data_IF_875315777076
#
_entry.id   IF_875315777076
#
_cell.length_a   1.000
_cell.length_b   1.000
_cell.length_c   1.000
_cell.angle_alpha   90.00
_cell.angle_beta   90.00
_cell.angle_gamma   90.00
#
_symmetry.space_group_name_H-M   'P 1'
#
loop_
_entity.id
_entity.type
_entity.pdbx_description
1 polymer ?
#
# COMPACT_ATOMS: atom_id res chain seq x y z
N UNK A 1 4.99 -47.16 30.92
CA UNK A 1 4.54 -48.32 31.16
C UNK A 1 3.15 -49.06 31.04
N UNK A 2 3.11 -50.08 30.39
CA UNK A 2 2.15 -50.70 30.40
C UNK A 2 1.34 -51.19 31.78
N UNK A 3 -0.31 -51.17 31.21
CA UNK A 3 -1.07 -52.76 31.73
C UNK A 3 -2.69 -52.01 31.66
N UNK A 4 -3.46 -52.14 31.00
CA UNK A 4 -3.95 -53.29 30.93
C UNK A 4 -5.33 -53.64 32.02
N UNK A 5 -6.86 -53.58 31.89
CA UNK A 5 -7.57 -54.51 30.83
C UNK A 5 -8.94 -54.42 31.32
N UNK A 6 -9.85 -55.16 30.54
CA UNK A 6 -11.48 -55.13 31.17
C UNK A 6 -12.21 -55.09 30.08
N UNK A 7 -12.70 -56.12 29.59
CA UNK A 7 -14.02 -56.41 28.81
C UNK A 7 -15.32 -56.89 29.77
N UNK A 8 -16.25 -56.89 29.48
CA UNK A 8 -17.71 -57.80 29.73
C UNK A 8 -18.67 -57.33 29.04
N UNK A 9 -18.95 -58.17 28.19
CA UNK A 9 -20.67 -57.69 27.57
C UNK A 9 -21.96 -58.73 28.14
N UNK A 10 -23.08 -58.15 28.17
CA UNK A 10 -24.41 -58.96 27.50
C UNK A 10 -25.51 -59.65 29.02
N UNK A 11 -26.32 -59.99 28.96
CA UNK A 11 -27.50 -58.80 28.74
C UNK A 11 -28.87 -59.39 29.98
N UNK A 12 -30.01 -58.87 29.41
CA UNK A 12 -31.30 -59.52 29.80
C UNK A 12 -32.55 -58.08 29.70
N UNK A 13 -33.52 -58.05 28.64
CA UNK A 13 -34.33 -58.96 28.71
C UNK A 13 -35.76 -58.35 29.86
N UNK A 14 -36.83 -57.31 28.88
CA UNK A 14 -37.96 -57.87 28.92
C UNK A 14 -38.89 -56.61 28.34
N UNK A 15 -40.24 -57.20 27.64
CA UNK A 15 -41.10 -56.51 26.96
C UNK A 15 -42.27 -55.91 27.94
N UNK A 16 -42.88 -54.81 26.63
CA UNK A 16 -44.16 -55.26 26.93
C UNK A 16 -44.88 -53.59 26.43
N UNK A 17 -45.79 -53.62 25.21
CA UNK A 17 -46.69 -53.22 25.46
C UNK A 17 -48.17 -51.87 25.51
N UNK A 18 -47.78 -50.93 24.76
CA UNK A 18 -49.62 -50.09 24.11
C UNK A 18 -50.27 -49.61 24.43
N UNK A 19 -50.48 -48.34 23.95
CA UNK A 19 -51.95 -47.44 24.59
C UNK A 19 -51.70 -46.57 23.44
N UNK A 20 -53.14 -46.59 22.74
CA UNK A 20 -53.46 -45.59 21.58
C UNK A 20 -53.64 -44.46 21.83
N UNK A 21 -54.05 -43.32 20.92
CA UNK A 21 -54.26 -42.05 20.39
C UNK A 21 -55.09 -41.16 21.41
N UNK A 22 -54.89 -39.98 21.56
CA UNK A 22 -56.12 -39.21 20.39
C UNK A 22 -55.38 -37.92 20.04
N UNK A 23 -56.37 -37.29 18.80
CA UNK A 23 -56.65 -36.66 18.52
C UNK A 23 -55.98 -35.01 17.65
N UNK A 24 -55.86 -34.62 16.83
CA UNK A 24 -55.66 -33.85 15.63
C UNK A 24 -55.68 -32.46 16.20
N UNK A 25 -54.97 -31.22 16.68
CA UNK A 25 -54.97 -30.04 16.60
C UNK A 25 -54.22 -29.19 15.82
N UNK A 26 -55.60 -28.15 14.74
CA UNK A 26 -55.02 -27.66 13.65
C UNK A 26 -54.00 -26.43 14.11
N UNK A 27 -53.10 -26.07 13.72
CA UNK A 27 -51.83 -25.62 14.40
C UNK A 27 -51.28 -24.95 13.00
N UNK A 28 -52.30 -23.51 12.55
CA UNK A 28 -51.73 -22.97 11.07
C UNK A 28 -50.34 -22.91 10.72
N UNK A 29 -50.11 -23.51 8.88
CA UNK A 29 -48.78 -23.03 8.90
C UNK A 29 -48.69 -21.69 8.89
N UNK A 30 -47.78 -20.91 9.11
CA UNK A 30 -46.96 -19.36 9.23
C UNK A 30 -46.26 -19.49 7.51
N UNK A 31 -46.63 -19.55 6.77
CA UNK A 31 -46.05 -19.76 5.26
C UNK A 31 -45.13 -18.14 5.27
N UNK A 32 -44.48 -17.21 6.53
CA UNK A 32 -43.18 -16.69 7.10
C UNK A 32 -41.85 -16.96 6.66
N UNK A 33 -41.31 -18.18 6.78
CA UNK A 33 -39.93 -18.66 7.48
C UNK A 33 -38.89 -18.45 6.11
N UNK A 34 -39.78 -18.03 4.65
CA UNK A 34 -39.13 -18.07 3.70
C UNK A 34 -38.66 -16.68 2.77
N UNK A 35 -38.16 -15.83 3.29
CA UNK A 35 -37.90 -14.49 3.11
C UNK A 35 -36.59 -13.99 3.90
N UNK A 36 -35.27 -14.13 3.79
CA UNK A 36 -33.95 -13.74 3.90
C UNK A 36 -33.82 -13.26 2.43
N UNK A 37 -34.20 -12.06 2.32
CA UNK A 37 -33.71 -11.57 0.86
C UNK A 37 -32.10 -11.58 1.36
N UNK A 38 -31.68 -12.62 0.78
CA UNK A 38 -29.92 -12.26 0.85
C UNK A 38 -29.27 -11.32 -0.17
N UNK A 39 -28.91 -10.53 0.16
CA UNK A 39 -28.46 -9.29 -1.25
C UNK A 39 -27.47 -10.05 -1.82
N UNK A 40 -27.63 -10.43 -3.14
CA UNK A 40 -26.82 -10.71 -4.11
C UNK A 40 -25.61 -10.82 -4.44
N UNK A 41 -24.89 -9.69 -3.80
CA UNK A 41 -23.48 -9.44 -3.34
C UNK A 41 -23.13 -10.33 -2.90
N UNK A 42 -23.60 -10.34 -1.60
CA UNK A 42 -23.32 -11.23 -0.08
C UNK A 42 -23.16 -12.70 -0.94
N UNK A 43 -23.85 -13.02 -1.71
CA UNK A 43 -24.02 -14.55 -2.25
C UNK A 43 -22.66 -14.79 -2.97
N UNK A 44 -22.31 -13.65 -3.94
CA UNK A 44 -21.08 -13.78 -5.02
C UNK A 44 -19.62 -13.62 -3.83
N UNK A 45 -19.74 -12.76 -2.56
CA UNK A 45 -18.61 -13.11 -1.73
C UNK A 45 -18.42 -14.35 -0.62
N UNK A 46 -19.27 -15.11 -0.36
CA UNK A 46 -19.52 -16.04 -0.25
C UNK A 46 -18.79 -17.07 -0.81
N UNK A 47 -19.21 -17.34 -2.39
CA UNK A 47 -18.92 -17.88 -3.67
C UNK A 47 -17.21 -17.80 -3.57
N UNK A 48 -17.05 -16.31 -3.86
CA UNK A 48 -15.84 -16.24 -3.99
C UNK A 48 -15.10 -16.70 -2.97
N UNK A 49 -15.02 -16.97 -1.30
CA UNK A 49 -14.45 -17.12 -0.64
C UNK A 49 -14.45 -18.80 -0.87
N UNK A 50 -15.30 -19.34 -0.99
CA UNK A 50 -15.43 -20.89 -1.14
C UNK A 50 -14.50 -20.94 -2.48
N UNK A 51 -14.37 -20.62 -3.18
CA UNK A 51 -13.57 -20.84 -4.43
C UNK A 51 -12.05 -20.57 -4.37
N UNK A 52 -11.68 -19.50 -3.50
CA UNK A 52 -10.13 -19.59 -2.70
C UNK A 52 -9.74 -20.63 -1.59
N UNK A 53 -10.71 -21.23 -0.61
CA UNK A 53 -10.86 -22.23 0.39
C UNK A 53 -10.27 -23.35 -0.48
N UNK A 54 -10.69 -23.53 -1.68
CA UNK A 54 -10.84 -24.97 -2.44
C UNK A 54 -9.56 -24.60 -3.10
N UNK A 55 -8.66 -23.32 -3.33
CA UNK A 55 -7.64 -23.35 -4.10
C UNK A 55 -8.04 -22.87 -5.29
N UNK A 56 -8.85 -22.76 -5.74
CA UNK A 56 -9.18 -22.26 -7.52
C UNK A 56 -9.47 -20.80 -7.69
N UNK A 57 -8.35 -20.04 -7.54
CA UNK A 57 -8.22 -19.16 -7.67
C UNK A 57 -8.90 -18.12 -8.58
N UNK A 58 -8.24 -19.29 -9.47
CA UNK A 58 -9.48 -18.71 -11.35
C UNK A 58 -10.83 -18.61 -11.28
N UNK A 59 -11.70 -19.67 -10.53
CA UNK A 59 -12.82 -19.81 -10.64
C UNK A 59 -13.65 -18.47 -9.59
N UNK A 60 -12.39 -17.98 -8.62
CA UNK A 60 -12.64 -16.52 -7.85
C UNK A 60 -12.96 -15.55 -8.43
N UNK A 61 -11.49 -15.49 -9.19
CA UNK A 61 -11.61 -14.15 -10.13
C UNK A 61 -12.98 -13.32 -10.28
N UNK A 62 -13.57 -14.21 -11.13
CA UNK A 62 -14.89 -13.29 -12.08
C UNK A 62 -16.30 -13.06 -11.52
N UNK A 63 -15.84 -13.71 -10.20
CA UNK A 63 -16.97 -13.44 -8.82
C UNK A 63 -16.87 -12.38 -8.19
N UNK A 64 -15.26 -12.17 -7.92
CA UNK A 64 -14.81 -11.05 -7.33
C UNK A 64 -14.64 -9.99 -7.87
N UNK A 65 -14.80 -9.71 -9.49
CA UNK A 65 -14.40 -8.60 -10.10
C UNK A 65 -16.17 -8.24 -10.03
N UNK A 66 -16.96 -8.73 -9.88
CA UNK A 66 -18.54 -8.68 -10.23
C UNK A 66 -18.99 -7.83 -8.82
N UNK A 67 -18.48 -8.68 -7.58
CA UNK A 67 -18.74 -7.68 -6.52
C UNK A 67 -18.16 -6.52 -6.21
N UNK A 68 -16.74 -6.40 -6.55
CA UNK A 68 -15.99 -4.96 -6.88
C UNK A 68 -17.21 -3.93 -7.82
N UNK A 69 -18.00 -4.23 -8.70
CA UNK A 69 -18.43 -3.46 -9.77
C UNK A 69 -19.66 -3.18 -8.85
N UNK A 70 -20.50 -4.03 -8.49
CA UNK A 70 -22.03 -4.57 -7.92
C UNK A 70 -22.19 -4.13 -6.35
N UNK A 71 -21.25 -4.38 -5.79
CA UNK A 71 -21.25 -4.02 -4.24
C UNK A 71 -21.04 -3.16 -3.64
N UNK A 72 -21.50 -2.49 -2.15
CA UNK A 72 -21.64 -1.37 -1.73
C UNK A 72 -19.86 -0.99 -1.08
N UNK A 73 -19.57 -0.09 -0.41
CA UNK A 73 -18.34 0.46 0.23
C UNK A 73 -17.64 -1.07 0.86
N UNK A 74 -18.08 -1.38 1.58
CA UNK A 74 -17.84 -2.64 2.33
C UNK A 74 -17.38 -3.56 1.98
N UNK A 75 -18.52 -4.00 0.69
CA UNK A 75 -18.57 -5.19 0.09
C UNK A 75 -17.03 -5.12 -1.19
N UNK A 76 -17.21 -3.96 -1.42
CA UNK A 76 -15.85 -3.82 -2.70
C UNK A 76 -14.47 -3.60 -1.73
N UNK A 77 -14.50 -3.40 -0.28
CA UNK A 77 -13.40 -2.85 0.21
C UNK A 77 -13.05 -4.43 0.43
N UNK A 78 -13.90 -5.52 0.93
CA UNK A 78 -13.62 -6.64 1.27
C UNK A 78 -13.04 -7.83 0.04
N UNK A 79 -13.45 -7.32 -1.28
CA UNK A 79 -13.69 -7.89 -2.85
C UNK A 79 -12.28 -7.83 -3.22
N UNK A 80 -11.70 -6.86 -2.91
CA UNK A 80 -10.65 -5.74 -3.28
C UNK A 80 -9.18 -6.71 -2.27
N UNK A 81 -9.66 -6.74 -0.78
CA UNK A 81 -9.08 -7.69 -0.35
C UNK A 81 -8.62 -8.90 -0.23
N UNK A 82 -9.82 -9.70 -0.69
CA UNK A 82 -9.81 -11.18 -0.99
C UNK A 82 -9.32 -11.03 -2.81
N UNK A 83 -9.10 -10.10 -3.52
CA UNK A 83 -8.54 -10.47 -4.90
C UNK A 83 -6.85 -9.42 -4.88
N UNK A 84 -6.70 -9.02 -3.42
CA UNK A 84 -5.46 -9.06 -3.37
C UNK A 84 -4.58 -9.63 -3.11
N UNK A 85 -5.15 -10.92 -1.87
CA UNK A 85 -4.40 -12.08 -2.26
C UNK A 85 -4.44 -12.94 -2.90
N UNK A 86 -4.83 -12.41 -4.28
CA UNK A 86 -4.63 -13.45 -5.47
C UNK A 86 -3.02 -12.80 -5.99
N UNK A 87 -2.67 -13.23 -6.70
CA UNK A 87 -1.68 -13.22 -7.63
C UNK A 87 -0.93 -14.61 -8.07
N UNK A 88 -1.95 -14.81 -9.23
CA UNK A 88 -1.59 -16.14 -10.05
C UNK A 88 -0.16 -15.54 -11.18
N UNK A 89 1.13 -16.34 -10.90
CA UNK A 89 1.93 -15.70 -11.95
C UNK A 89 1.92 -14.98 -12.88
N UNK A 90 0.98 -15.92 -14.09
CA UNK A 90 0.08 -15.02 -14.67
C UNK A 90 -0.53 -14.05 -15.05
N UNK A 91 -0.60 -13.37 -14.31
CA UNK A 91 -1.87 -12.09 -13.69
C UNK A 91 -1.11 -10.89 -14.48
N UNK A 92 0.35 -11.20 -14.54
CA UNK A 92 1.36 -9.79 -15.17
C UNK A 92 1.96 -10.20 -16.91
N UNK A 93 0.74 -10.46 -17.22
CA UNK A 93 1.51 -10.67 -18.86
C UNK A 93 2.57 -9.51 -19.36
N UNK A 94 3.14 -9.77 -19.36
CA UNK A 94 4.31 -8.61 -20.22
C UNK A 94 4.34 -9.02 -21.24
N UNK A 95 4.28 -8.28 -22.71
CA UNK A 95 4.17 -8.20 -23.87
C UNK A 95 5.25 -8.67 -23.95
N UNK A 96 5.68 -9.74 -25.51
CA UNK A 96 7.09 -9.79 -26.20
C UNK A 96 6.81 -9.00 -27.51
N UNK A 97 6.06 -8.54 -27.53
CA UNK A 97 6.12 -7.46 -28.93
C UNK A 97 6.77 -6.81 -28.49
N UNK A 98 7.09 -6.06 -30.00
CA UNK A 98 8.17 -4.79 -29.74
C UNK A 98 7.05 -4.15 -29.77
N UNK A 99 7.57 -2.70 -29.02
CA UNK A 99 7.08 -0.95 -29.36
C UNK A 99 7.65 -0.69 -30.59
N UNK A 100 7.10 0.31 -31.09
CA UNK A 100 7.34 1.48 -32.07
C UNK A 100 8.36 2.17 -31.34
N UNK A 101 9.64 2.36 -31.81
CA UNK A 101 11.08 2.76 -31.85
C UNK A 101 10.58 4.31 -31.20
N UNK A 102 10.71 5.14 -29.88
CA UNK A 102 10.14 6.97 -29.75
C UNK A 102 9.07 6.38 -28.72
N UNK A 103 8.47 5.18 -28.59
CA UNK A 103 7.02 4.97 -27.79
C UNK A 103 7.43 5.40 -26.28
N UNK A 104 6.76 6.53 -25.67
CA UNK A 104 6.44 6.90 -24.21
C UNK A 104 6.06 4.77 -23.37
N UNK A 105 7.25 5.21 -22.34
CA UNK A 105 6.82 3.90 -21.60
C UNK A 105 6.37 4.59 -20.12
N UNK A 106 5.46 4.60 -19.12
CA UNK A 106 5.18 4.06 -17.88
C UNK A 106 5.57 3.29 -16.91
N UNK A 107 6.47 3.08 -15.85
CA UNK A 107 7.33 1.93 -15.27
C UNK A 107 6.85 1.98 -13.68
N UNK A 108 6.74 1.02 -13.27
CA UNK A 108 6.48 1.02 -11.78
C UNK A 108 7.98 0.62 -10.90
N UNK A 109 8.83 1.78 -9.99
CA UNK A 109 9.62 1.08 -8.98
C UNK A 109 9.29 1.06 -8.34
N UNK A 110 10.08 0.09 -7.57
CA UNK A 110 10.14 -0.40 -5.93
C UNK A 110 11.88 -0.17 -5.40
N UNK A 111 12.08 0.46 -4.34
CA UNK A 111 13.50 0.78 -4.10
C UNK A 111 13.37 0.53 -3.03
N UNK A 112 14.74 -0.15 -2.55
CA UNK A 112 15.09 0.17 -0.80
C UNK A 112 16.37 1.13 -0.34
N UNK A 113 15.54 2.67 -0.32
CA UNK A 113 16.59 4.17 0.07
C UNK A 113 17.71 3.62 0.82
N UNK A 114 17.92 2.87 1.70
CA UNK A 114 18.90 3.25 2.70
C UNK A 114 20.35 3.31 1.89
N UNK A 115 20.30 2.68 0.65
CA UNK A 115 21.90 2.78 0.07
C UNK A 115 22.01 3.55 -0.83
N UNK A 116 21.18 4.78 -0.92
CA UNK A 116 20.75 5.67 -2.36
C UNK A 116 20.94 7.26 -1.06
N UNK A 117 21.64 8.00 -2.13
CA UNK A 117 21.16 9.59 -1.51
C UNK A 117 20.02 10.01 -2.39
N UNK A 118 19.40 9.40 -2.00
CA UNK A 118 18.02 10.10 -2.77
C UNK A 118 17.80 9.55 -3.91
N UNK A 119 16.38 9.83 -4.99
CA UNK A 119 15.94 9.36 -6.04
C UNK A 119 16.86 9.95 -7.15
N UNK A 120 17.52 11.93 -6.91
CA UNK A 120 17.72 12.00 -8.15
C UNK A 120 19.14 12.16 -8.23
N UNK A 121 19.69 11.94 -9.29
CA UNK A 121 20.76 11.57 -10.27
C UNK A 121 21.33 12.98 -9.43
N UNK A 122 23.06 13.10 -9.35
CA UNK A 122 23.75 14.01 -8.68
C UNK A 122 24.81 14.24 -9.73
N UNK A 123 25.49 14.57 -10.65
CA UNK A 123 26.53 14.33 -11.67
C UNK A 123 27.80 14.93 -11.40
N UNK A 124 27.49 15.90 -9.76
CA UNK A 124 28.47 16.27 -9.24
C UNK A 124 29.00 15.84 -8.32
N UNK A 125 28.42 14.97 -7.25
CA UNK A 125 28.94 13.89 -6.54
C UNK A 125 28.93 12.67 -6.79
N UNK A 126 30.23 12.11 -6.28
CA UNK A 126 29.93 10.45 -6.76
C UNK A 126 29.51 9.44 -4.88
N UNK A 127 27.77 9.60 -5.29
CA UNK A 127 27.30 9.29 -4.61
C UNK A 127 26.47 8.11 -4.96
N UNK A 128 25.45 6.95 -4.50
CA UNK A 128 24.45 6.22 -5.35
C UNK A 128 23.14 7.05 -5.44
N UNK A 129 22.36 6.84 -6.27
CA UNK A 129 21.35 7.20 -6.32
C UNK A 129 20.45 6.01 -7.32
N UNK A 130 18.81 6.44 -7.21
CA UNK A 130 18.28 5.39 -8.00
C UNK A 130 17.87 5.27 -9.41
N UNK A 131 17.85 6.83 -9.54
CA UNK A 131 17.73 7.28 -11.01
C UNK A 131 18.74 6.90 -11.84
N UNK A 132 19.94 7.23 -11.44
CA UNK A 132 21.68 6.69 -12.23
C UNK A 132 21.62 4.77 -12.10
N UNK A 133 21.27 4.54 -10.85
CA UNK A 133 21.01 3.26 -11.19
C UNK A 133 19.99 2.38 -12.27
N UNK A 134 18.76 3.00 -12.52
CA UNK A 134 17.81 2.44 -13.08
C UNK A 134 18.27 3.19 -14.24
N UNK A 135 18.83 3.85 -14.86
CA UNK A 135 19.00 4.88 -15.83
C UNK A 135 20.29 4.11 -16.74
N UNK A 136 21.38 3.63 -15.79
CA UNK A 136 22.65 2.64 -16.36
C UNK A 136 21.74 1.39 -16.84
N UNK A 137 20.98 0.74 -16.01
CA UNK A 137 19.98 -0.74 -16.25
C UNK A 137 19.27 -0.83 -17.45
N UNK A 138 18.47 0.23 -17.89
CA UNK A 138 18.22 0.67 -18.83
C UNK A 138 18.53 0.77 -20.21
N UNK A 139 20.07 1.77 -20.01
CA UNK A 139 20.84 1.70 -21.12
C UNK A 139 21.44 0.11 -21.81
N UNK A 140 21.68 -0.69 -20.22
CA UNK A 140 22.18 -2.28 -21.06
C UNK A 140 21.32 -2.90 -22.13
N UNK A 141 19.46 -2.54 -21.61
CA UNK A 141 19.05 -2.99 -22.50
C UNK A 141 18.48 -1.96 -24.46
N UNK A 142 18.64 -1.07 -23.98
CA UNK A 142 18.53 0.15 -25.02
C UNK A 142 20.05 -0.25 -26.14
N UNK A 143 20.95 -0.48 -25.21
CA UNK A 143 22.26 -0.44 -26.15
C UNK A 143 22.55 1.75 -26.24
N UNK A 144 22.18 2.19 -25.53
CA UNK A 144 21.65 3.41 -26.23
C UNK A 144 21.25 4.42 -24.31
N UNK A 145 21.61 5.54 -24.50
CA UNK A 145 21.67 6.51 -23.24
C UNK A 145 19.72 6.44 -22.89
N UNK A 146 19.46 5.83 -21.91
CA UNK A 146 17.80 6.28 -21.33
C UNK A 146 18.05 7.26 -20.54
N UNK A 147 16.98 8.33 -20.49
CA UNK A 147 16.23 9.28 -19.13
C UNK A 147 15.40 9.26 -18.92
N UNK A 148 15.13 8.99 -17.49
CA UNK A 148 13.63 8.97 -16.82
C UNK A 148 13.41 10.19 -15.57
N UNK A 149 11.78 10.35 -16.35
CA UNK A 149 11.03 11.45 -15.14
C UNK A 149 10.49 10.64 -14.33
N UNK A 150 10.38 10.97 -12.98
CA UNK A 150 9.71 9.98 -11.86
C UNK A 150 8.91 11.60 -11.49
N UNK A 151 7.48 10.29 -10.60
CA UNK A 151 6.77 11.22 -10.33
C UNK A 151 6.56 11.91 -8.76
N UNK A 152 7.63 11.76 -7.99
CA UNK A 152 8.16 12.65 -7.25
C UNK A 152 9.70 12.20 -6.65
N UNK A 153 10.27 13.27 -6.17
CA UNK A 153 11.79 13.19 -5.66
C UNK A 153 11.13 12.38 -4.42
N UNK A 154 11.91 10.99 -3.79
CA UNK A 154 12.47 11.17 -2.72
C UNK A 154 13.85 11.36 -2.40
N UNK A 155 13.95 11.50 -1.02
CA UNK A 155 15.11 11.88 -0.04
C UNK A 155 16.42 11.20 -0.33
N UNK A 156 17.21 11.16 0.65
CA UNK A 156 17.65 10.12 0.95
C UNK A 156 17.42 9.42 2.07
N UNK A 157 17.42 8.10 1.92
CA UNK A 157 16.99 6.87 2.43
C UNK A 157 15.67 6.61 2.59
N UNK A 158 14.73 7.52 2.18
CA UNK A 158 13.46 7.32 1.69
C UNK A 158 12.85 5.50 0.67
N UNK A 159 12.30 5.27 1.19
CA UNK A 159 12.17 4.16 -0.20
C UNK A 159 10.63 4.25 -0.84
N UNK A 160 10.86 3.68 -2.03
CA UNK A 160 9.53 3.77 -2.86
C UNK A 160 8.76 2.26 -2.88
N UNK A 161 7.97 2.04 -3.09
CA UNK A 161 7.45 1.17 -3.20
C UNK A 161 6.37 1.25 -4.11
N UNK A 162 5.84 2.39 -4.67
CA UNK A 162 5.13 2.80 -6.06
C UNK A 162 5.58 3.89 -6.33
N UNK A 163 6.73 4.20 -7.04
CA UNK A 163 7.22 5.04 -7.43
C UNK A 163 7.20 5.14 -9.01
N UNK A 164 6.43 5.55 -9.75
CA UNK A 164 6.34 5.73 -11.16
C UNK A 164 7.07 6.92 -12.29
N UNK A 165 7.72 6.49 -12.96
CA UNK A 165 8.18 6.88 -13.82
C UNK A 165 8.08 7.07 -15.30
N UNK A 166 8.19 7.69 -16.09
CA UNK A 166 8.40 7.72 -17.43
C UNK A 166 9.94 8.12 -18.83
N UNK A 167 9.91 6.80 -19.16
CA UNK A 167 10.56 7.63 -20.35
C UNK A 167 10.39 7.26 -22.11
N UNK A 168 11.40 7.67 -22.50
CA UNK A 168 10.88 7.10 -24.44
C UNK A 168 11.76 6.06 -24.93
N UNK A 169 11.42 5.02 -25.33
CA UNK A 169 12.02 3.57 -25.76
C UNK A 169 12.78 4.08 -27.64
N UNK A 170 13.57 4.22 -27.38
CA UNK A 170 14.57 4.91 -28.52
C UNK A 170 15.02 3.75 -30.02
N UNK A 171 14.49 2.39 -29.48
CA UNK A 171 14.72 1.60 -30.06
C UNK A 171 13.70 0.03 -30.26
N UNK A 172 12.56 0.48 -29.57
CA UNK A 172 11.03 -0.25 -29.72
C UNK A 172 11.28 -1.33 -29.19
N UNK A 173 11.83 -1.56 -28.09
CA UNK A 173 11.72 -3.00 -26.91
C UNK A 173 10.40 -3.16 -26.87
N UNK A 174 10.57 -4.83 -26.26
CA UNK A 174 8.77 -5.17 -25.96
C UNK A 174 9.09 -4.57 -24.12
N UNK A 175 7.75 -4.77 -23.55
CA UNK A 175 7.48 -4.53 -22.40
C UNK A 175 7.89 -5.16 -21.63
N UNK A 176 8.53 -6.35 -21.99
CA UNK A 176 8.88 -8.01 -21.02
C UNK A 176 10.65 -7.57 -21.00
N UNK A 177 11.11 -6.76 -22.08
CA UNK A 177 12.58 -6.52 -22.24
C UNK A 177 12.93 -5.14 -20.67
N UNK A 178 11.69 -4.37 -20.92
CA UNK A 178 11.74 -3.44 -20.57
C UNK A 178 11.65 -3.33 -18.74
N UNK A 179 10.70 -4.66 -18.37
CA UNK A 179 10.90 -5.00 -17.03
C UNK A 179 11.92 -5.99 -16.45
N UNK A 180 12.12 -7.43 -17.58
CA UNK A 180 12.85 -8.32 -16.81
C UNK A 180 14.30 -8.15 -17.34
N UNK A 181 14.50 -7.74 -18.72
CA UNK A 181 16.07 -7.00 -18.63
C UNK A 181 16.56 -6.10 -18.03
N UNK A 182 15.87 -4.91 -17.51
CA UNK A 182 16.42 -3.88 -16.58
C UNK A 182 16.34 -4.35 -15.47
N UNK A 183 15.61 -5.24 -14.46
CA UNK A 183 15.97 -6.63 -13.46
C UNK A 183 16.57 -7.04 -13.37
N UNK A 184 17.50 -8.01 -14.79
CA UNK A 184 18.86 -8.64 -14.68
C UNK A 184 19.70 -7.56 -14.31
N UNK A 185 19.84 -6.40 -14.29
CA UNK A 185 21.35 -5.55 -14.53
C UNK A 185 20.78 -4.78 -13.16
N UNK A 186 19.70 -4.82 -12.85
CA UNK A 186 19.36 -3.70 -11.20
C UNK A 186 19.90 -4.47 -9.98
N UNK A 187 20.97 -3.43 -9.27
CA UNK A 187 20.93 -3.50 -7.62
C UNK A 187 20.12 -4.23 -7.11
N UNK A 188 20.34 -5.18 -6.59
CA UNK A 188 19.16 -6.43 -5.54
C UNK A 188 18.33 -5.22 -5.12
N UNK A 189 18.08 -4.06 -4.40
CA UNK A 189 17.27 -3.52 -3.64
C UNK A 189 16.49 -2.51 -4.60
N UNK A 190 16.50 -2.65 -6.09
CA UNK A 190 15.75 -1.97 -7.07
C UNK A 190 15.15 -2.49 -8.08
N UNK A 191 13.78 -2.50 -8.15
CA UNK A 191 12.78 -3.24 -9.13
C UNK A 191 12.17 -2.73 -9.88
N UNK A 192 11.86 -2.69 -11.39
CA UNK A 192 10.82 -2.79 -11.96
C UNK A 192 9.69 -4.13 -11.81
N UNK A 193 8.38 -3.46 -11.92
CA UNK A 193 7.72 -3.96 -11.47
C UNK A 193 6.44 -4.74 -13.00
N UNK A 194 6.50 -3.16 -13.55
CA UNK A 194 5.63 -3.34 -14.44
C UNK A 194 6.07 -2.27 -15.60
N UNK A 195 5.64 -2.70 -16.90
CA UNK A 195 5.97 -1.37 -17.79
C UNK A 195 4.51 -1.40 -18.88
N UNK A 196 4.56 -0.41 -19.00
CA UNK A 196 3.31 0.30 -20.00
C UNK A 196 3.42 1.24 -21.33
N UNK A 197 3.39 1.01 -22.22
CA UNK A 197 3.19 1.93 -23.65
C UNK A 197 1.59 3.23 -23.11
N UNK A 198 2.34 4.11 -23.05
CA UNK A 198 1.13 5.21 -22.40
C UNK A 198 1.68 6.60 -23.84
N UNK A 199 0.05 7.12 -24.25
CA UNK A 199 0.21 8.07 -25.03
C UNK A 199 1.08 9.81 -24.76
N UNK A 200 1.89 10.28 -25.71
CA UNK A 200 2.61 11.37 -25.72
C UNK A 200 2.45 12.13 -24.58
N UNK A 201 1.07 12.73 -24.26
CA UNK A 201 0.66 13.59 -23.05
C UNK A 201 0.47 12.68 -21.68
N UNK A 202 0.80 11.61 -21.57
CA UNK A 202 1.48 10.95 -20.21
C UNK A 202 3.13 11.57 -19.69
N UNK A 203 2.85 12.29 -18.45
CA UNK A 203 4.26 12.67 -17.73
C UNK A 203 4.09 12.29 -16.34
N UNK A 204 4.94 11.13 -16.00
CA UNK A 204 4.77 10.67 -14.72
C UNK A 204 4.83 12.03 -13.24
N UNK A 205 5.48 13.09 -13.47
CA UNK A 205 5.01 14.41 -12.64
C UNK A 205 3.88 15.10 -12.71
N UNK A 206 3.68 15.51 -13.85
CA UNK A 206 2.96 16.67 -13.78
C UNK A 206 1.08 15.66 -14.12
N UNK A 207 1.06 14.91 -14.80
CA UNK A 207 0.11 14.31 -15.00
C UNK A 207 0.05 13.37 -13.59
N UNK A 208 0.23 13.40 -12.74
CA UNK A 208 -0.20 12.79 -11.11
C UNK A 208 -0.97 13.76 -10.30
N UNK A 209 -2.40 13.07 -9.96
CA UNK A 209 -3.16 13.59 -9.02
C UNK A 209 -2.72 13.76 -7.92
N UNK A 210 -2.51 13.09 -7.32
CA UNK A 210 -1.61 12.85 -5.89
C UNK A 210 -0.53 11.71 -5.51
N UNK A 211 0.19 11.82 -4.46
CA UNK A 211 1.06 10.88 -3.76
C UNK A 211 0.37 10.36 -2.32
N UNK A 212 0.74 9.12 -2.14
CA UNK A 212 0.61 9.11 -1.12
C UNK A 212 1.47 7.95 0.07
N UNK A 213 2.12 8.66 0.72
CA UNK A 213 3.24 8.05 1.94
C UNK A 213 2.52 7.41 2.95
N UNK A 214 3.75 6.20 3.25
CA UNK A 214 3.29 5.35 4.53
C UNK A 214 4.73 5.90 4.90
N UNK A 215 4.18 6.17 6.78
CA UNK A 215 5.45 6.20 7.62
C UNK A 215 5.36 5.35 8.43
N UNK A 216 6.11 4.73 8.91
CA UNK A 216 6.40 3.11 9.50
C UNK A 216 6.65 3.45 10.83
N UNK A 217 6.49 3.08 12.12
CA UNK A 217 6.97 3.55 13.28
C UNK A 217 6.46 1.89 13.61
N UNK A 218 8.41 1.62 14.48
CA UNK A 218 8.21 0.63 14.85
C UNK A 218 7.98 1.03 16.59
N UNK A 219 7.06 0.35 17.18
CA UNK A 219 6.85 1.00 18.59
C UNK A 219 6.68 -0.10 19.76
N UNK A 220 8.41 -0.32 19.92
CA UNK A 220 8.44 -1.59 20.68
C UNK A 220 9.61 -0.88 22.04
N UNK A 221 9.99 -1.54 22.97
CA UNK A 221 11.28 -1.06 23.74
C UNK A 221 12.48 -1.75 23.69
N UNK A 222 12.72 -2.28 22.82
CA UNK A 222 14.00 -2.60 22.15
C UNK A 222 13.85 -2.57 20.70
N UNK A 223 14.93 -1.84 19.92
CA UNK A 223 14.70 -1.97 18.47
C UNK A 223 15.38 -3.05 17.62
N UNK A 224 14.22 -3.46 16.54
CA UNK A 224 14.15 -4.66 15.55
C UNK A 224 15.89 -4.55 14.73
N UNK A 225 16.55 -5.66 14.96
CA UNK A 225 17.56 -5.62 14.13
C UNK A 225 17.37 -6.18 13.08
N UNK A 226 15.97 -7.14 12.13
CA UNK A 226 16.10 -7.43 10.95
C UNK A 226 15.30 -6.32 10.28
N UNK A 227 14.48 -5.12 11.19
CA UNK A 227 13.97 -4.22 10.22
C UNK A 227 14.82 -2.93 10.36
N UNK A 228 16.03 -3.25 10.53
CA UNK A 228 17.15 -1.74 10.35
C UNK A 228 16.47 -1.36 9.04
N UNK A 229 17.22 -0.28 9.17
CA UNK A 229 16.89 1.14 7.65
C UNK A 229 15.59 0.42 6.92
N UNK A 230 14.48 -0.19 7.68
CA UNK A 230 13.26 -0.66 7.10
C UNK A 230 12.09 0.47 7.60
N UNK A 231 12.49 0.56 9.02
CA UNK A 231 11.21 1.43 10.08
C UNK A 231 11.76 2.06 10.85
N UNK A 232 11.11 3.62 11.29
CA UNK A 232 11.74 3.89 12.46
C UNK A 232 11.37 3.80 13.80
N UNK A 233 12.50 3.70 14.61
CA UNK A 233 12.25 2.70 16.00
C UNK A 233 11.55 4.01 16.78
N UNK A 234 10.86 3.64 17.79
CA UNK A 234 10.59 4.55 18.86
C UNK A 234 10.05 3.91 20.09
N UNK A 235 10.78 4.32 21.18
CA UNK A 235 10.64 3.29 22.66
C UNK A 235 9.51 3.35 23.46
N UNK A 236 9.07 4.92 23.63
CA UNK A 236 7.94 5.22 24.24
C UNK A 236 6.94 4.97 23.79
N UNK A 237 5.63 4.85 24.66
CA UNK A 237 4.24 4.42 23.79
C UNK A 237 3.66 5.56 23.35
N UNK A 238 3.18 5.37 21.95
CA UNK A 238 2.55 6.35 21.56
C UNK A 238 0.66 6.55 21.25
N UNK A 239 0.54 7.73 21.84
CA UNK A 239 -1.37 7.55 21.96
C UNK A 239 -1.25 8.10 20.40
N UNK A 240 -2.42 7.07 19.52
CA UNK A 240 -2.96 7.17 18.33
C UNK A 240 -3.63 8.31 18.51
N UNK A 241 -4.52 8.46 19.51
CA UNK A 241 -6.16 9.02 19.33
C UNK A 241 -5.32 10.58 19.38
N UNK A 242 -4.34 10.71 19.75
CA UNK A 242 -4.28 12.36 20.54
C UNK A 242 -3.57 12.40 18.68
N UNK A 243 -2.33 11.62 18.12
CA UNK A 243 -2.24 11.60 17.08
C UNK A 243 -3.09 12.18 15.78
N UNK A 244 -3.83 11.22 15.92
CA UNK A 244 -4.79 11.53 15.14
C UNK A 244 -5.98 12.78 14.90
N UNK A 245 -5.81 13.37 16.53
CA UNK A 245 -6.82 14.42 16.58
C UNK A 245 -5.68 15.78 16.54
N UNK A 246 -4.55 15.34 16.10
CA UNK A 246 -3.71 16.31 15.78
C UNK A 246 -3.43 16.54 13.93
N UNK A 247 -3.63 15.07 13.49
CA UNK A 247 -3.55 15.09 12.14
C UNK A 247 -4.28 15.46 11.33
N UNK A 248 -5.89 15.30 12.04
CA UNK A 248 -7.26 16.36 11.37
C UNK A 248 -7.16 17.38 11.40
N UNK A 249 -6.25 18.71 11.63
CA UNK A 249 -5.96 20.10 11.47
C UNK A 249 -4.72 20.11 9.87
N UNK A 250 -4.45 18.65 9.31
CA UNK A 250 -3.56 18.86 8.09
C UNK A 250 -4.72 18.97 7.01
N UNK A 251 -5.66 18.58 6.78
CA UNK A 251 -6.26 18.59 5.85
C UNK A 251 -7.38 19.85 5.48
N UNK A 252 -7.09 19.37 4.30
CA UNK A 252 -7.52 20.67 3.36
C UNK A 252 -6.38 21.57 2.36
N UNK A 253 -6.49 22.79 1.57
CA UNK A 253 -5.57 23.63 1.01
C UNK A 253 -5.25 24.30 2.42
N UNK A 254 -3.50 24.35 2.67
CA UNK A 254 -2.89 24.99 3.80
C UNK A 254 -1.70 24.98 3.44
N UNK A 255 -1.41 26.17 4.38
CA UNK A 255 0.37 26.84 3.96
C UNK A 255 1.03 25.98 5.25
N UNK A 256 2.04 24.71 4.39
CA UNK A 256 3.13 23.56 4.96
C UNK A 256 4.22 24.48 5.49
N UNK A 257 4.20 25.42 5.48
CA UNK A 257 5.97 26.18 5.57
C UNK A 257 6.53 25.96 7.15
N UNK A 258 6.22 25.84 7.90
CA UNK A 258 6.12 24.98 9.20
C UNK A 258 7.03 23.80 9.34
N UNK A 259 6.08 23.16 7.91
CA UNK A 259 6.64 21.78 7.68
C UNK A 259 7.56 21.76 6.61
N UNK A 260 8.36 22.74 5.82
CA UNK A 260 9.15 22.94 4.95
C UNK A 260 10.32 22.88 4.97
N UNK A 261 11.07 22.41 4.40
CA UNK A 261 12.89 22.35 4.72
C UNK A 261 13.41 23.51 3.99
N UNK A 262 14.20 24.13 4.56
CA UNK A 262 14.94 25.50 4.11
C UNK A 262 15.20 25.44 2.52
N UNK A 263 15.75 23.94 2.42
CA UNK A 263 16.21 24.01 0.73
C UNK A 263 15.40 23.74 -0.07
N UNK A 264 13.93 23.38 0.27
CA UNK A 264 12.86 23.36 -0.32
C UNK A 264 12.57 24.42 -1.59
N UNK A 265 12.93 23.69 -3.31
CA UNK A 265 12.66 24.12 -4.24
C UNK A 265 11.50 24.80 -4.76
N UNK A 266 10.49 24.38 -4.00
CA UNK A 266 8.92 24.91 -4.54
C UNK A 266 8.57 26.19 -4.13
N UNK A 267 7.61 26.85 -5.96
CA UNK A 267 7.31 28.15 -5.47
C UNK A 267 6.28 28.86 -4.56
N UNK A 268 5.45 27.72 -3.90
CA UNK A 268 4.36 27.51 -3.23
C UNK A 268 4.73 26.68 -2.49
N UNK A 269 4.29 27.09 -0.66
CA UNK A 269 4.10 26.47 0.74
C UNK A 269 2.74 25.63 0.95
N UNK A 270 1.99 25.71 -0.41
CA UNK A 270 0.37 25.75 0.01
C UNK A 270 0.44 24.01 -0.95
N UNK A 271 -0.76 23.40 -0.07
CA UNK A 271 -0.58 21.95 -0.66
C UNK A 271 -2.32 21.70 -0.13
N UNK A 272 -2.53 20.47 -0.86
CA UNK A 272 -4.06 20.42 -0.52
C UNK A 272 -3.89 18.59 0.47
N UNK A 273 -3.57 18.55 1.83
CA UNK A 273 -3.68 16.81 2.00
C UNK A 273 -4.88 16.41 2.17
N UNK A 274 -5.57 15.53 1.65
CA UNK A 274 -6.65 15.07 1.50
C UNK A 274 -6.90 13.61 2.19
N UNK A 275 -6.07 13.05 2.92
CA UNK A 275 -6.06 12.02 3.92
C UNK A 275 -4.78 12.31 4.76
N UNK A 276 -5.22 12.02 5.86
CA UNK A 276 -3.95 11.74 6.62
C UNK A 276 -4.58 10.67 8.35
N UNK A 277 -4.18 9.48 8.01
CA UNK A 277 -4.40 8.59 8.96
C UNK A 277 -3.22 8.03 9.66
N UNK A 278 -3.75 7.72 11.12
CA UNK A 278 -2.66 6.97 12.04
C UNK A 278 -3.34 5.52 12.50
N UNK A 279 -2.83 4.70 12.06
CA UNK A 279 -3.57 3.44 12.77
C UNK A 279 -2.34 2.40 13.15
N UNK A 280 -3.03 1.45 13.97
CA UNK A 280 -1.67 0.63 14.81
C UNK A 280 -1.86 -0.43 14.12
N UNK A 281 -0.85 -1.28 13.60
CA UNK A 281 -0.64 -2.82 13.41
C UNK A 281 0.19 -3.88 13.93
N UNK A 282 -0.55 -4.47 14.83
CA UNK A 282 0.34 -5.03 16.09
C UNK A 282 1.48 -3.72 16.70
N UNK A 283 2.70 -4.03 17.02
CA UNK A 283 3.77 -3.30 17.36
C UNK A 283 4.29 -1.88 16.26
N UNK A 284 3.34 -1.95 14.78
CA UNK A 284 3.62 -1.24 14.27
C UNK A 284 2.40 0.18 14.40
N UNK A 285 3.26 1.58 14.10
CA UNK A 285 1.99 2.49 13.68
C UNK A 285 2.62 3.04 12.30
N UNK A 286 1.47 3.23 12.24
CA UNK A 286 1.85 3.52 10.38
C UNK A 286 0.86 5.12 10.42
N UNK A 287 1.65 5.77 10.25
CA UNK A 287 0.88 7.33 9.64
C UNK A 287 0.58 7.28 7.88
N UNK A 288 -0.61 7.25 7.55
CA UNK A 288 -0.65 7.16 6.07
C UNK A 288 -1.37 8.70 5.89
N UNK A 289 -0.52 9.02 4.42
CA UNK A 289 -1.12 10.60 4.26
C UNK A 289 -0.95 11.12 2.80
N UNK A 290 -2.34 11.31 2.21
CA UNK A 290 -1.79 11.49 0.93
C UNK A 290 -2.21 12.99 0.42
N UNK A 291 -1.53 13.35 -0.70
CA UNK A 291 -2.22 14.79 -1.04
C UNK A 291 -1.67 15.03 -2.26
N UNK A 292 -1.91 16.27 -2.82
CA UNK A 292 -2.07 16.82 -3.95
C UNK A 292 -0.41 16.35 -4.52
N UNK A 293 0.55 17.20 -3.33
CA UNK A 293 2.32 17.19 -3.69
C UNK A 293 2.61 17.30 -2.41
N UNK A 294 3.42 17.42 -1.94
CA UNK A 294 4.31 17.24 -0.88
C UNK A 294 5.56 18.24 -1.31
N UNK A 295 6.22 19.43 0.14
CA UNK A 295 6.92 20.20 0.25
C UNK A 295 8.59 18.93 0.51
N UNK A 296 9.60 19.80 0.34
CA UNK A 296 10.89 18.67 0.66
C UNK A 296 10.92 18.58 2.44
N UNK A 297 10.92 17.34 2.74
CA UNK A 297 11.16 16.86 4.21
C UNK A 297 9.69 17.13 5.20
N UNK A 298 8.39 17.55 4.03
CA UNK A 298 6.93 17.88 4.79
C UNK A 298 6.39 16.60 5.39
N UNK A 299 6.65 15.23 5.01
CA UNK A 299 6.24 14.46 5.36
C UNK A 299 6.58 14.33 7.23
N UNK A 300 7.95 13.75 6.64
CA UNK A 300 9.25 13.38 7.77
C UNK A 300 9.26 14.55 8.98
N UNK A 301 8.74 16.25 8.23
CA UNK A 301 8.28 17.10 9.64
C UNK A 301 7.15 16.58 10.06
N UNK A 302 5.89 16.64 9.49
CA UNK A 302 5.08 16.51 10.48
C UNK A 302 4.72 14.96 10.67
N UNK A 303 5.48 13.41 10.92
CA UNK A 303 5.81 12.56 11.42
C UNK A 303 6.55 13.26 12.70
N UNK A 304 7.47 13.81 12.43
CA UNK A 304 8.35 14.87 14.13
C UNK A 304 7.69 14.64 14.64
N UNK A 305 6.68 15.62 14.50
CA UNK A 305 6.02 17.09 15.23
C UNK A 305 4.63 15.53 15.94
N UNK A 306 4.18 14.79 15.08
CA UNK A 306 3.25 13.81 15.40
C UNK A 306 3.68 13.28 16.62
N UNK A 307 5.12 12.70 16.47
CA UNK A 307 5.63 11.85 17.73
C UNK A 307 5.80 12.17 18.60
N UNK A 308 6.26 13.97 18.83
CA UNK A 308 5.83 14.47 19.73
C UNK A 308 4.16 14.33 20.41
N UNK A 309 3.73 14.85 19.93
CA UNK A 309 2.05 14.39 20.13
C UNK A 309 1.74 13.19 20.98
N UNK A 310 2.22 12.24 19.60
CA UNK A 310 2.12 10.62 20.29
C UNK A 310 2.72 10.55 22.07
N UNK A 311 3.44 10.68 22.27
CA UNK A 311 4.57 10.61 23.26
C UNK A 311 4.52 11.59 24.54
N UNK A 312 3.40 12.44 24.05
CA UNK A 312 2.49 13.19 25.18
C UNK A 312 3.87 14.34 25.50
N UNK A 313 5.02 14.80 25.00
CA UNK A 313 5.96 15.59 24.96
C UNK A 313 5.34 16.75 24.62
N UNK A 314 4.55 17.22 23.41
CA UNK A 314 3.36 18.10 23.46
C UNK A 314 2.47 17.94 23.33
N UNK A 315 1.42 18.93 22.83
CA UNK A 315 0.01 18.90 23.03
C UNK A 315 -0.84 18.81 21.81
N UNK A 316 -2.07 18.41 21.42
CA UNK A 316 -2.80 18.51 20.37
C UNK A 316 -2.64 20.25 19.70
N UNK A 317 -2.91 21.19 20.55
CA UNK A 317 -2.97 22.55 20.40
C UNK A 317 -1.88 22.91 19.59
N UNK A 318 -0.61 22.62 20.84
CA UNK A 318 0.55 22.91 19.82
C UNK A 318 0.75 22.65 18.63
N UNK A 319 0.23 21.50 18.11
CA UNK A 319 0.89 21.16 16.81
C UNK A 319 0.21 22.13 15.85
N UNK A 320 -1.69 22.18 16.18
CA UNK A 320 -2.05 23.17 15.33
C UNK A 320 -1.24 24.44 15.32
N UNK A 321 -1.04 25.12 16.95
CA UNK A 321 -0.24 26.46 16.36
C UNK A 321 0.98 26.16 15.92
N UNK A 322 1.90 25.17 15.35
CA UNK A 322 3.09 24.82 14.86
C UNK A 322 2.92 25.28 13.13
N UNK A 323 1.24 24.88 13.22
CA UNK A 323 0.94 24.71 11.38
C UNK A 323 0.56 26.09 11.13
N UNK A 324 -0.02 26.82 11.83
CA UNK A 324 -0.86 27.99 12.10
C UNK A 324 0.54 29.10 11.75
N UNK A 325 1.28 28.52 12.79
CA UNK A 325 2.83 29.90 13.00
C UNK A 325 3.47 29.31 11.58
N UNK A 326 3.44 29.01 10.42
CA UNK A 326 4.11 28.81 9.40
C UNK A 326 6.08 29.03 9.79
N UNK A 327 6.07 28.25 11.05
CA UNK A 327 7.92 28.75 11.25
C UNK A 327 8.16 27.38 11.93
N UNK A 328 8.75 26.82 10.68
CA UNK A 328 9.76 25.63 11.06
C UNK A 328 10.96 25.32 12.60
N UNK A 329 11.12 26.82 12.90
CA UNK A 329 11.57 26.39 13.85
C UNK A 329 10.82 26.30 15.25
N UNK A 330 9.99 26.26 15.20
CA UNK A 330 8.70 25.92 16.26
C UNK A 330 7.86 24.03 16.40
N UNK A 331 8.65 23.73 14.78
CA UNK A 331 8.00 22.19 14.86
C UNK A 331 9.21 21.22 15.26
N UNK A 332 8.71 20.20 15.60
CA UNK A 332 9.54 19.16 15.89
C UNK A 332 10.99 18.93 14.86
N UNK A 333 12.06 18.07 15.58
CA UNK A 333 13.00 17.28 14.68
C UNK A 333 12.14 16.66 13.58
N UNK A 334 13.06 16.54 12.43
CA UNK A 334 12.23 16.03 11.15
C UNK A 334 12.72 14.25 11.78
N UNK A 335 11.60 13.50 11.23
CA UNK A 335 11.93 12.19 11.71
C UNK A 335 12.58 11.48 10.46
N UNK A 336 13.03 10.25 10.86
CA UNK A 336 14.46 9.70 10.14
C UNK A 336 13.65 9.08 9.02
N UNK A 337 14.21 9.18 8.01
CA UNK A 337 14.24 8.93 6.66
C UNK A 337 13.49 6.68 6.68
N UNK A 338 14.49 6.30 7.05
CA UNK A 338 14.36 4.85 7.08
C UNK A 338 12.64 4.23 7.23
N UNK A 339 11.77 5.30 8.12
CA UNK A 339 10.82 4.72 7.86
C UNK A 339 9.23 5.53 7.08
N UNK A 340 9.86 5.92 6.17
CA UNK A 340 9.03 6.35 5.14
C UNK A 340 9.14 5.79 3.39
N UNK A 341 8.08 5.51 3.25
CA UNK A 341 7.71 4.59 1.31
C UNK A 341 6.92 5.67 0.89
N UNK A 342 6.82 5.77 -0.60
CA UNK A 342 5.79 6.15 -1.51
C UNK A 342 5.65 5.07 -1.51
N UNK A 343 3.94 5.14 -1.22
CA UNK A 343 3.35 4.05 -1.63
C UNK A 343 2.55 4.04 -2.70
N UNK A 344 1.73 5.05 -3.18
CA UNK A 344 1.18 5.01 -4.11
C UNK A 344 1.35 6.61 -5.39
N UNK A 345 1.24 6.54 -6.34
CA UNK A 345 0.61 7.82 -7.13
C UNK A 345 -0.45 7.75 -8.12
N UNK A 346 -1.25 8.21 -7.57
CA UNK A 346 -2.54 8.48 -8.61
C UNK A 346 -2.61 9.83 -9.77
N UNK A 347 -3.25 8.57 -10.47
CA UNK A 347 -3.27 9.31 -12.33
C UNK A 347 -4.63 9.44 -12.55
N UNK A 348 -5.21 9.99 -13.76
CA UNK A 348 -6.48 9.99 -14.16
C UNK A 348 -6.44 8.27 -14.97
N UNK A 349 -7.86 8.08 -15.05
CA UNK A 349 -8.06 6.54 -15.38
C UNK A 349 -7.76 6.34 -16.77
N UNK A 350 -8.16 7.93 -17.43
CA UNK A 350 -7.77 7.71 -19.22
C UNK A 350 -6.14 7.03 -19.84
N UNK A 351 -5.41 7.24 -18.52
CA UNK A 351 -3.46 6.26 -18.78
C UNK A 351 -3.78 4.61 -18.60
N UNK A 352 -5.13 4.56 -17.85
CA UNK A 352 -4.67 2.99 -17.62
C UNK A 352 -3.67 2.09 -17.22
N UNK A 353 -3.28 2.66 -16.10
CA UNK A 353 -1.98 1.97 -15.74
C UNK A 353 -2.10 1.62 -14.75
N UNK A 354 -1.43 -0.26 -14.51
CA UNK A 354 -1.66 -0.85 -13.42
C UNK A 354 -2.14 -0.63 -11.76
N UNK A 355 -2.96 -1.24 -11.53
CA UNK A 355 -3.11 -1.09 -10.13
C UNK A 355 -1.95 -1.39 -9.34
N UNK A 356 -1.49 -0.16 -8.36
CA UNK A 356 -0.95 -0.67 -7.22
C UNK A 356 -1.14 -0.88 -6.28
N UNK A 357 -0.52 -2.65 -5.83
CA UNK A 357 -0.80 -2.99 -5.15
C UNK A 357 -0.94 -2.36 -3.63
N UNK A 358 -1.73 -2.90 -2.81
CA UNK A 358 -1.36 -2.24 -1.13
C UNK A 358 -0.16 -2.54 -0.75
N UNK A 359 0.39 -1.85 0.23
CA UNK A 359 2.02 -1.96 0.72
C UNK A 359 2.25 -0.69 1.89
N UNK A 360 4.10 -0.97 1.72
CA UNK A 360 5.09 -1.55 1.63
C UNK A 360 4.66 -3.12 2.00
N UNK A 361 5.30 -4.37 1.33
CA UNK A 361 4.88 -5.80 1.56
C UNK A 361 5.06 -6.07 2.97
N UNK A 362 6.51 -5.44 4.07
CA UNK A 362 6.44 -5.35 5.69
C UNK A 362 4.53 -5.45 6.52
N UNK A 363 4.18 -4.65 6.06
CA UNK A 363 2.72 -4.52 6.56
C UNK A 363 1.51 -5.71 6.16
N UNK A 364 2.03 -6.52 5.00
CA UNK A 364 0.96 -7.37 4.45
C UNK A 364 0.53 -8.68 4.98
N UNK A 365 1.61 -8.98 5.63
CA UNK A 365 2.01 -10.15 6.50
C UNK A 365 2.24 -11.78 5.67
N UNK A 366 2.60 -11.50 4.24
CA UNK A 366 2.25 -12.46 3.37
C UNK A 366 3.47 -12.15 2.16
N UNK A 367 4.37 -12.79 2.41
CA UNK A 367 5.54 -12.80 0.92
C UNK A 367 4.81 -13.19 -0.16
#
# INVERSE_FOLDING_TARGET
>A
MLLDAGMALTPLDDDADAAEAPAADNVDMDESIYGVETNPVDSKLDLARAYLDMGDEDGARPVLLEVIKEGDLAQQAEARELFCGWRHPDSLRLSNLPLSPGARVAARIEYHGGHYHGWQAQPHLTVPTVQEALEASLQEIAGESVRTTCAGRTDTGVHGFAQVVHFDDPVGRSLKAWVMGTNRHLPADIRVHWAQEVGEAFHARFSATARRYRYIICNTPIRPALLHDLVTWHRHALDIGLMNDAAKTLLGEQDFSAFRAASCQASSPNRCVTACTITRHCDYVVVDITANAFLHHMVRNIVGSLLAVGSRSSSVEWFETVLQNRDRAQAADTAPAEGLYLVDVSYPEAFGLPETPDGPTLLQGRL
#
